data_IF_879317437304
#
_entry.id   IF_879317437304
#
_cell.length_a   1.000
_cell.length_b   1.000
_cell.length_c   1.000
_cell.angle_alpha   90.00
_cell.angle_beta   90.00
_cell.angle_gamma   90.00
#
_symmetry.space_group_name_H-M   'P 1'
#
loop_
_entity.id
_entity.type
_entity.pdbx_description
1 polymer ?
#
# COMPACT_ATOMS: atom_id res chain seq x y z
N UNK A 1 35.34 -6.06 10.07
CA UNK A 1 33.83 -4.79 9.83
C UNK A 1 34.13 -4.54 8.86
N UNK A 2 35.25 -4.26 7.52
CA UNK A 2 34.64 -3.45 6.25
C UNK A 2 33.51 -4.51 5.31
N UNK A 3 33.55 -5.90 5.61
CA UNK A 3 32.93 -6.52 4.93
C UNK A 3 31.38 -6.87 5.15
N UNK A 4 31.10 -6.46 5.94
CA UNK A 4 29.83 -6.43 6.82
C UNK A 4 29.21 -5.43 6.34
N UNK A 5 29.71 -4.30 6.05
CA UNK A 5 29.53 -2.44 4.87
C UNK A 5 29.00 -2.95 4.19
N UNK A 6 29.92 -3.59 3.44
CA UNK A 6 30.18 -3.71 1.80
C UNK A 6 28.73 -4.77 1.30
N UNK A 7 28.38 -5.76 2.44
CA UNK A 7 27.40 -6.55 2.16
C UNK A 7 25.75 -5.72 2.56
N UNK A 8 25.56 -4.98 3.73
CA UNK A 8 24.78 -4.12 3.96
C UNK A 8 24.16 -2.91 2.16
N UNK A 9 25.53 -2.29 1.69
CA UNK A 9 25.63 -1.64 0.79
C UNK A 9 25.11 -2.50 -0.24
N UNK A 10 25.09 -3.76 -0.38
CA UNK A 10 24.72 -4.08 -1.75
C UNK A 10 22.89 -4.75 -1.44
N UNK A 11 22.54 -5.17 -0.02
CA UNK A 11 21.56 -4.93 0.60
C UNK A 11 20.36 -3.87 0.37
N UNK A 12 21.37 -2.59 0.90
CA UNK A 12 20.45 -1.16 0.35
C UNK A 12 19.92 -0.74 -1.44
N UNK A 13 21.23 -0.80 -2.06
CA UNK A 13 20.98 -1.11 -3.46
C UNK A 13 20.31 -2.18 -4.05
N UNK A 14 19.99 -3.44 -3.44
CA UNK A 14 19.12 -4.19 -4.30
C UNK A 14 17.43 -4.11 -3.69
N UNK A 15 17.24 -3.50 -2.60
CA UNK A 15 16.23 -2.64 -2.14
C UNK A 15 15.30 -1.65 -3.09
N UNK A 16 16.85 -1.02 -2.99
CA UNK A 16 16.39 0.55 -3.89
C UNK A 16 15.96 0.30 -5.36
N UNK A 17 16.50 -0.89 -5.98
CA UNK A 17 16.29 -1.12 -7.12
C UNK A 17 14.97 -1.92 -7.11
N UNK A 18 14.54 -2.88 -6.58
CA UNK A 18 13.48 -3.31 -6.12
C UNK A 18 12.48 -2.27 -5.82
N UNK A 19 12.27 -1.01 -4.98
CA UNK A 19 11.87 -0.12 -5.03
C UNK A 19 11.18 0.90 -6.31
N UNK A 20 12.62 1.25 -7.07
CA UNK A 20 12.46 2.20 -8.36
C UNK A 20 11.53 1.32 -9.56
N UNK A 21 12.10 -0.47 -9.53
CA UNK A 21 11.37 -1.29 -10.66
C UNK A 21 9.93 -1.23 -10.06
N UNK A 22 9.14 -1.13 -9.01
CA UNK A 22 8.30 -1.00 -8.36
C UNK A 22 7.53 0.18 -9.44
N UNK A 23 8.02 1.38 -8.66
CA UNK A 23 7.59 2.86 -9.08
C UNK A 23 7.41 2.96 -10.89
N UNK A 24 8.50 2.92 -11.25
CA UNK A 24 8.20 2.11 -12.84
C UNK A 24 7.36 1.96 -13.27
N UNK A 25 7.13 0.33 -13.05
CA UNK A 25 6.20 -0.43 -13.82
C UNK A 25 4.65 -0.21 -13.36
N UNK A 26 4.68 0.59 -11.74
CA UNK A 26 3.31 0.88 -11.69
C UNK A 26 2.49 1.60 -12.50
N UNK A 27 3.32 2.86 -13.21
CA UNK A 27 2.39 3.28 -14.59
C UNK A 27 2.29 2.51 -15.64
N UNK A 28 3.03 1.49 -15.94
CA UNK A 28 2.71 0.97 -17.02
C UNK A 28 1.59 -0.60 -16.83
N UNK A 29 1.86 -1.04 -15.81
CA UNK A 29 0.73 -1.89 -15.19
C UNK A 29 -0.86 -1.14 -15.18
N UNK A 30 -0.53 0.27 -14.78
CA UNK A 30 -2.22 0.81 -14.71
C UNK A 30 -2.81 0.84 -15.91
N UNK A 31 -1.66 1.12 -17.24
CA UNK A 31 -2.32 1.66 -18.39
C UNK A 31 -2.45 0.37 -19.45
N UNK A 32 -1.76 -0.59 -19.10
CA UNK A 32 -2.26 -2.11 -19.38
C UNK A 32 -3.42 -2.45 -19.01
N UNK A 33 -3.66 -2.40 -17.56
CA UNK A 33 -5.00 -2.49 -17.10
C UNK A 33 -6.87 -1.59 -17.63
N UNK A 34 -5.79 -0.29 -17.69
CA UNK A 34 -7.35 0.76 -18.18
C UNK A 34 -7.18 0.11 -20.10
N UNK A 35 -6.19 -0.74 -20.69
CA UNK A 35 -6.48 -1.01 -21.64
C UNK A 35 -7.45 -2.10 -21.78
N UNK A 36 -7.31 -2.76 -21.17
CA UNK A 36 -8.02 -4.21 -20.81
C UNK A 36 -9.61 -4.27 -20.45
N UNK A 37 -10.00 -2.98 -19.62
CA UNK A 37 -11.33 -2.39 -19.70
C UNK A 37 -11.87 -2.21 -20.67
N UNK A 38 -10.59 -1.22 -21.55
CA UNK A 38 -11.52 -0.36 -23.05
C UNK A 38 -11.40 -1.80 -23.74
N UNK A 39 -10.50 -2.34 -23.97
CA UNK A 39 -11.24 -4.04 -25.10
C UNK A 39 -12.31 -4.85 -24.31
N UNK A 40 -12.46 -4.74 -22.96
CA UNK A 40 -13.30 -5.40 -22.59
C UNK A 40 -15.20 -4.82 -23.45
N UNK A 41 -14.97 -3.40 -22.94
CA UNK A 41 -15.97 -2.75 -23.04
C UNK A 41 -16.32 -2.33 -24.98
N UNK A 42 -15.17 -2.90 -25.73
CA UNK A 42 -15.70 -2.72 -27.02
C UNK A 42 -15.92 -3.97 -27.49
N UNK A 43 -15.27 -5.45 -26.78
CA UNK A 43 -15.78 -6.74 -26.68
C UNK A 43 -17.40 -6.44 -26.49
N UNK A 44 -18.04 -6.39 -25.45
CA UNK A 44 -19.56 -6.30 -25.08
C UNK A 44 -20.19 -5.24 -26.08
N UNK A 45 -19.59 -4.06 -25.99
CA UNK A 45 -20.45 -3.32 -26.89
C UNK A 45 -20.09 -2.88 -28.61
N UNK A 46 -20.66 -4.12 -29.27
CA UNK A 46 -19.59 -4.46 -30.32
C UNK A 46 -20.65 -3.82 -31.22
N UNK A 47 -21.58 -2.81 -31.13
CA UNK A 47 -22.29 -1.93 -32.40
C UNK A 47 -22.41 -0.79 -31.95
N UNK A 48 -21.01 -0.77 -31.15
CA UNK A 48 -21.29 1.35 -30.66
C UNK A 48 -20.44 2.39 -31.71
N UNK A 49 -21.43 3.34 -31.77
CA UNK A 49 -20.74 4.42 -32.48
C UNK A 49 -19.46 4.64 -32.20
N UNK A 50 -19.26 4.65 -33.35
CA UNK A 50 -17.33 5.67 -32.97
C UNK A 50 -17.70 7.03 -32.16
N UNK A 51 -18.71 8.07 -32.16
CA UNK A 51 -19.09 8.85 -31.10
C UNK A 51 -18.35 8.73 -29.34
N UNK A 52 -19.43 7.46 -29.27
CA UNK A 52 -19.53 7.16 -28.12
C UNK A 52 -18.37 6.49 -27.49
N UNK A 53 -16.98 5.96 -28.42
CA UNK A 53 -15.59 5.59 -28.06
C UNK A 53 -15.02 6.37 -27.92
N UNK A 54 -15.03 7.82 -28.87
CA UNK A 54 -14.43 8.93 -29.28
C UNK A 54 -14.21 9.77 -27.74
N UNK A 55 -15.84 9.65 -26.74
CA UNK A 55 -16.07 10.53 -25.77
C UNK A 55 -15.82 9.72 -24.44
N UNK A 56 -15.41 8.45 -24.29
CA UNK A 56 -15.13 7.79 -23.62
C UNK A 56 -13.25 8.38 -23.71
N UNK A 57 -12.68 7.51 -24.48
CA UNK A 57 -11.27 7.44 -25.09
C UNK A 57 -10.91 9.64 -24.65
N UNK A 58 -11.68 10.51 -25.10
CA UNK A 58 -11.51 12.08 -24.43
C UNK A 58 -11.31 11.97 -22.60
N UNK A 59 -12.20 11.44 -22.45
CA UNK A 59 -12.47 11.30 -20.81
C UNK A 59 -10.94 10.49 -20.45
N UNK A 60 -10.38 9.30 -20.75
CA UNK A 60 -9.51 8.85 -20.58
C UNK A 60 -8.05 9.63 -21.04
N UNK A 61 -8.08 10.06 -21.94
CA UNK A 61 -6.94 11.06 -22.68
C UNK A 61 -7.15 12.68 -21.88
N UNK A 62 -7.82 12.74 -20.88
CA UNK A 62 -7.48 14.05 -20.35
C UNK A 62 -6.78 13.69 -19.08
N UNK A 63 -7.32 12.54 -18.46
CA UNK A 63 -6.81 12.12 -16.99
C UNK A 63 -5.00 11.64 -17.22
N UNK A 64 -4.61 11.15 -18.47
CA UNK A 64 -3.72 10.35 -18.96
C UNK A 64 -2.92 11.55 -19.99
N UNK A 65 -2.32 12.00 -18.94
CA UNK A 65 -1.13 12.95 -20.04
C UNK A 65 0.44 12.48 -21.20
N UNK A 66 0.34 10.98 -20.38
CA UNK A 66 1.52 10.35 -21.16
C UNK A 66 0.76 9.09 -21.98
N UNK A 67 -0.63 9.41 -22.24
CA UNK A 67 -1.46 8.36 -23.51
C UNK A 67 -1.49 9.37 -24.65
N UNK A 68 -0.52 9.04 -25.73
CA UNK A 68 -0.41 9.96 -27.03
C UNK A 68 -1.83 9.46 -28.19
N UNK A 69 -2.44 8.26 -28.13
CA UNK A 69 -3.20 8.11 -28.82
C UNK A 69 -3.88 6.40 -28.27
N UNK A 70 -5.20 6.15 -28.56
CA UNK A 70 -5.84 5.38 -28.57
C UNK A 70 -6.11 4.66 -30.56
N UNK A 71 -5.91 3.80 -30.88
CA UNK A 71 -6.53 2.91 -31.45
C UNK A 71 -7.21 1.65 -31.71
N UNK A 72 -8.07 1.71 -32.28
CA UNK A 72 -9.24 0.25 -32.64
C UNK A 72 -9.20 0.77 -34.33
N UNK A 73 -8.59 -0.84 -34.35
CA UNK A 73 -8.50 -1.08 -35.56
C UNK A 73 -8.94 -2.49 -35.96
N UNK A 74 -9.52 -3.36 -37.17
CA UNK A 74 -10.17 -4.50 -37.46
C UNK A 74 -8.97 -4.84 -38.95
N UNK A 75 -9.09 -6.36 -38.76
CA UNK A 75 -8.56 -7.11 -39.83
C UNK A 75 -8.60 -6.64 -41.34
N UNK A 76 -9.88 -6.02 -41.35
CA UNK A 76 -9.94 -5.50 -43.02
C UNK A 76 -9.00 -3.89 -43.31
N UNK A 77 -8.45 -3.05 -42.18
CA UNK A 77 -7.61 -2.08 -41.91
C UNK A 77 -8.17 -0.80 -42.07
N UNK A 78 -9.92 -0.88 -41.11
CA UNK A 78 -10.23 0.23 -40.79
C UNK A 78 -10.03 0.24 -39.25
N UNK A 79 -10.12 1.87 -39.40
CA UNK A 79 -9.35 2.16 -37.79
C UNK A 79 -10.53 3.38 -37.18
N UNK A 80 -10.62 3.62 -36.23
CA UNK A 80 -10.67 4.60 -35.27
C UNK A 80 -9.78 5.28 -34.23
N UNK A 81 -9.45 6.72 -34.61
CA UNK A 81 -8.28 6.29 -32.97
C UNK A 81 -8.02 7.52 -32.89
N UNK A 82 -8.13 8.21 -31.64
CA UNK A 82 -7.65 9.36 -31.03
C UNK A 82 -6.29 9.57 -30.33
N UNK A 83 -5.82 10.74 -31.21
CA UNK A 83 -4.10 10.96 -31.26
C UNK A 83 -4.50 12.84 -30.71
N UNK A 84 -2.69 12.83 -30.15
CA UNK A 84 -2.32 13.98 -29.38
C UNK A 84 -1.73 14.32 -30.00
N UNK A 85 -1.95 15.59 -30.71
CA UNK A 85 -0.79 16.03 -31.06
C UNK A 85 -0.82 17.95 -31.17
N UNK A 86 0.42 18.32 -30.69
CA UNK A 86 0.50 19.44 -29.97
C UNK A 86 -0.23 20.08 -28.96
N UNK A 87 -0.86 19.12 -28.13
CA UNK A 87 -1.93 19.61 -27.42
C UNK A 87 -3.52 19.32 -27.43
N UNK A 88 -3.28 18.96 -28.96
CA UNK A 88 -4.47 19.12 -29.61
C UNK A 88 -4.97 17.53 -29.51
N UNK A 89 -6.32 17.13 -29.30
CA UNK A 89 -7.00 16.03 -29.88
C UNK A 89 -7.30 15.62 -30.95
N UNK A 90 -6.73 15.16 -32.17
CA UNK A 90 -7.36 14.52 -33.39
C UNK A 90 -7.68 13.42 -33.34
N UNK A 91 -8.73 13.56 -33.99
CA UNK A 91 -9.55 11.88 -34.41
C UNK A 91 -9.10 11.27 -36.06
N UNK A 92 -8.73 10.36 -36.19
CA UNK A 92 -8.46 9.82 -37.26
C UNK A 92 -9.50 8.35 -37.65
N UNK A 93 -9.89 8.40 -39.22
CA UNK A 93 -10.78 7.51 -39.00
C UNK A 93 -10.33 6.90 -40.46
N UNK A 94 -10.23 5.50 -40.81
CA UNK A 94 -10.33 5.01 -42.28
C UNK A 94 -11.64 4.62 -42.89
N UNK A 95 -11.45 5.35 -43.87
CA UNK A 95 -12.78 4.77 -44.51
C UNK A 95 -13.03 3.58 -45.28
N UNK A 96 -13.83 2.75 -45.40
CA UNK A 96 -13.76 1.51 -45.92
C UNK A 96 -14.22 1.72 -47.51
N UNK A 97 -13.69 1.60 -48.26
CA UNK A 97 -13.68 0.96 -49.73
C UNK A 97 -13.13 0.28 -50.46
N UNK A 98 -12.64 -0.38 -51.87
CA UNK A 98 -12.16 -0.92 -52.51
C UNK A 98 -11.01 -0.40 -52.97
N UNK A 99 -9.91 -0.61 -52.27
CA UNK A 99 -8.57 0.34 -53.26
C UNK A 99 -8.03 1.18 -52.60
N UNK A 100 -8.65 2.28 -51.51
CA UNK A 100 -8.29 3.61 -51.23
C UNK A 100 -9.22 3.82 -49.70
N UNK A 101 -8.20 3.45 -48.63
CA UNK A 101 -8.67 2.85 -47.17
C UNK A 101 -7.33 4.47 -46.78
N UNK A 102 -7.54 5.49 -47.37
CA UNK A 102 -6.58 7.12 -46.40
C UNK A 102 -7.35 7.17 -45.58
N UNK A 103 -6.53 6.97 -44.61
CA UNK A 103 -7.03 7.49 -43.26
C UNK A 103 -7.55 9.14 -43.35
N UNK A 104 -8.34 9.90 -42.37
CA UNK A 104 -8.46 10.92 -42.66
C UNK A 104 -8.86 11.54 -41.18
N UNK A 105 -7.42 12.62 -40.66
CA UNK A 105 -7.17 12.90 -39.48
C UNK A 105 -7.81 14.41 -39.10
N UNK A 106 -8.50 14.73 -38.27
CA UNK A 106 -9.25 16.44 -37.73
C UNK A 106 -9.25 16.78 -36.30
N UNK A 107 -9.29 17.82 -35.85
CA UNK A 107 -9.14 18.07 -34.73
C UNK A 107 -10.90 17.68 -34.14
N UNK A 108 -10.63 17.08 -33.06
CA UNK A 108 -11.89 16.74 -32.09
C UNK A 108 -13.00 17.79 -32.18
N UNK A 109 -12.74 18.72 -32.05
CA UNK A 109 -13.22 20.33 -31.46
C UNK A 109 -13.60 20.89 -33.12
N UNK A 110 -13.38 20.55 -33.93
CA UNK A 110 -13.75 21.08 -35.14
C UNK A 110 -15.80 21.49 -35.44
N UNK A 111 -15.56 22.18 -34.96
CA UNK A 111 -17.01 23.11 -35.10
C UNK A 111 -17.64 23.07 -36.03
N UNK A 112 -18.83 22.25 -36.63
CA UNK A 112 -19.86 21.90 -37.48
C UNK A 112 -20.02 23.15 -38.55
N UNK A 113 -19.54 24.09 -38.20
CA UNK A 113 -19.48 25.76 -38.97
C UNK A 113 -18.83 26.08 -39.17
N UNK A 114 -17.47 26.28 -38.94
CA UNK A 114 -16.17 26.58 -39.04
C UNK A 114 -15.23 25.66 -40.70
N UNK A 115 -14.83 26.47 -41.03
CA UNK A 115 -13.86 26.27 -42.46
C UNK A 115 -12.25 25.74 -42.41
N UNK A 116 -12.74 24.26 -41.55
CA UNK A 116 -12.23 23.16 -41.24
C UNK A 116 -11.70 22.31 -42.21
N UNK A 117 -12.33 22.92 -43.70
CA UNK A 117 -12.37 21.72 -44.65
C UNK A 117 -11.13 21.80 -45.10
N UNK A 118 -10.05 22.04 -44.93
CA UNK A 118 -8.46 22.52 -44.79
C UNK A 118 -7.66 21.67 -44.20
N UNK A 119 -7.44 20.95 -43.22
CA UNK A 119 -6.88 20.22 -42.25
C UNK A 119 -7.40 18.48 -43.12
N UNK A 120 -7.55 18.53 -44.10
CA UNK A 120 -7.52 16.65 -43.92
C UNK A 120 -6.01 16.30 -44.56
N UNK A 121 -5.53 15.84 -43.37
CA UNK A 121 -3.71 15.31 -44.21
C UNK A 121 -4.55 14.20 -44.40
N UNK A 122 -4.08 13.69 -45.81
CA UNK A 122 -4.05 12.76 -46.62
C UNK A 122 -2.53 11.74 -46.27
N UNK A 123 -2.83 11.13 -45.01
CA UNK A 123 -1.69 10.15 -45.15
C UNK A 123 -1.52 9.65 -45.91
N UNK A 124 -0.61 9.34 -47.02
CA UNK A 124 -1.05 8.50 -48.56
C UNK A 124 -0.45 7.01 -48.51
N UNK A 125 0.13 6.81 -47.04
CA UNK A 125 0.72 5.36 -46.57
C UNK A 125 0.21 5.21 -45.62
N UNK A 126 -0.64 5.36 -44.67
CA UNK A 126 -0.65 5.11 -43.25
C UNK A 126 -2.08 3.37 -43.54
N UNK A 127 -1.20 2.72 -42.84
CA UNK A 127 -2.07 1.01 -42.36
C UNK A 127 -1.79 0.72 -41.00
N UNK A 128 -2.98 0.71 -40.24
CA UNK A 128 -3.06 -0.21 -38.89
C UNK A 128 -2.32 -1.35 -39.20
N UNK A 129 -2.53 -1.87 -40.00
CA UNK A 129 -1.97 -3.44 -39.78
C UNK A 129 -0.31 -3.58 -40.81
N UNK A 130 -0.24 -2.54 -41.15
CA UNK A 130 1.75 -2.45 -40.82
C UNK A 130 2.25 -2.01 -39.82
N UNK A 131 1.42 -1.34 -38.87
CA UNK A 131 1.71 -1.34 -37.35
C UNK A 131 2.51 -2.06 -36.92
N UNK A 132 3.95 -2.20 -35.59
CA UNK A 132 4.34 -3.09 -34.82
C UNK A 132 3.24 -3.21 -33.84
N UNK A 133 1.93 -2.29 -33.23
CA UNK A 133 1.43 -2.18 -32.61
C UNK A 133 0.06 -3.12 -32.82
N UNK A 134 -0.54 -3.45 -33.84
CA UNK A 134 -1.26 -3.83 -34.17
C UNK A 134 -0.71 -5.49 -34.70
N UNK A 135 0.70 -5.86 -34.96
CA UNK A 135 0.53 -7.32 -35.75
C UNK A 135 1.15 -7.77 -34.48
N UNK A 136 1.98 -6.97 -33.12
CA UNK A 136 2.80 -7.79 -32.18
C UNK A 136 1.21 -8.08 -30.93
N UNK A 137 -0.22 -7.99 -31.41
CA UNK A 137 -1.49 -7.95 -30.48
C UNK A 137 -2.01 -9.21 -31.35
N UNK A 138 -1.65 -9.75 -32.09
CA UNK A 138 -2.12 -10.78 -32.59
C UNK A 138 -1.36 -12.07 -32.68
N UNK A 139 0.38 -11.70 -31.89
CA UNK A 139 1.19 -12.62 -31.38
C UNK A 139 0.64 -13.40 -29.97
N UNK A 140 -0.06 -12.98 -29.68
CA UNK A 140 -1.00 -13.80 -28.25
C UNK A 140 -1.80 -13.97 -28.06
N UNK A 141 -1.68 -15.53 -27.72
CA UNK A 141 -2.88 -15.93 -28.17
C UNK A 141 -4.04 -16.34 -26.78
N UNK A 142 -3.97 -15.55 -26.11
CA UNK A 142 -4.81 -15.74 -24.81
C UNK A 142 -5.21 -14.39 -24.33
N UNK A 143 -5.23 -13.37 -25.36
CA UNK A 143 -5.90 -12.28 -25.27
C UNK A 143 -4.96 -11.17 -23.83
N UNK A 144 -3.63 -11.38 -23.76
CA UNK A 144 -3.20 -10.58 -22.97
C UNK A 144 -2.82 -8.90 -23.35
N UNK A 145 -2.77 -8.24 -22.83
CA UNK A 145 -1.82 -6.89 -23.31
C UNK A 145 -0.40 -7.23 -23.75
N UNK A 146 0.05 -6.83 -24.85
CA UNK A 146 1.31 -7.25 -24.89
C UNK A 146 1.78 -5.22 -25.38
N UNK A 147 3.30 -5.44 -25.22
CA UNK A 147 3.93 -4.37 -24.96
C UNK A 147 4.97 -4.51 -26.34
N UNK A 148 5.05 -3.01 -27.11
CA UNK A 148 5.84 -3.06 -28.30
C UNK A 148 6.59 -1.68 -28.35
N UNK A 149 7.68 -1.41 -28.90
CA UNK A 149 8.66 -0.73 -29.33
C UNK A 149 8.16 0.24 -30.21
N UNK A 150 7.63 1.49 -30.12
CA UNK A 150 7.38 2.17 -31.78
C UNK A 150 8.61 2.28 -32.71
N UNK A 151 8.22 2.36 -33.73
CA UNK A 151 9.24 2.75 -34.83
C UNK A 151 9.51 4.43 -34.79
N UNK A 152 10.63 4.78 -34.41
CA UNK A 152 10.90 5.95 -34.44
C UNK A 152 11.77 6.42 -35.95
N UNK A 153 10.25 7.20 -36.80
CA UNK A 153 10.02 7.54 -37.89
C UNK A 153 10.79 9.00 -38.01
N UNK A 154 11.72 8.90 -39.04
CA UNK A 154 12.65 10.35 -39.89
C UNK A 154 11.67 11.51 -39.57
N UNK A 155 10.68 11.46 -38.79
CA UNK A 155 9.84 12.40 -38.87
C UNK A 155 9.92 12.83 -37.18
N UNK A 156 9.46 11.85 -36.86
CA UNK A 156 9.39 11.50 -35.03
C UNK A 156 10.25 11.50 -33.80
N UNK A 157 11.37 12.25 -33.53
CA UNK A 157 12.06 12.14 -32.80
C UNK A 157 11.94 11.36 -31.43
N UNK A 158 10.22 11.53 -31.15
CA UNK A 158 10.34 10.88 -29.23
C UNK A 158 9.72 9.34 -29.65
N UNK A 159 10.28 8.80 -28.92
CA UNK A 159 10.21 7.29 -28.55
C UNK A 159 8.86 7.40 -27.95
N UNK A 160 8.26 6.24 -29.22
CA UNK A 160 6.49 6.03 -28.29
C UNK A 160 6.76 4.04 -27.86
N UNK A 161 5.97 4.14 -26.81
CA UNK A 161 5.59 2.38 -26.59
C UNK A 161 4.21 2.04 -27.00
N UNK A 162 3.76 1.18 -27.17
CA UNK A 162 3.18 0.80 -27.39
C UNK A 162 2.76 -0.15 -26.99
N UNK A 163 0.71 -0.46 -26.59
CA UNK A 163 0.47 -1.49 -25.60
C UNK A 163 -1.09 -1.84 -26.67
N UNK A 164 -1.03 -3.32 -26.82
CA UNK A 164 -2.12 -3.44 -28.10
C UNK A 164 -2.83 -4.74 -27.30
N UNK A 165 -3.98 -5.18 -27.68
CA UNK A 165 -5.00 -6.09 -27.00
C UNK A 165 -5.61 -7.03 -27.95
N UNK A 166 -5.73 -7.98 -28.53
CA UNK A 166 -6.95 -8.88 -29.44
C UNK A 166 -7.94 -9.17 -28.63
N UNK A 167 -8.63 -8.32 -29.66
CA UNK A 167 -10.23 -8.35 -29.38
C UNK A 167 -10.82 -9.46 -30.26
N UNK A 168 -11.12 -10.52 -29.71
CA UNK A 168 -11.73 -11.93 -30.30
C UNK A 168 -13.43 -11.24 -30.51
N UNK A 169 -13.77 -11.07 -31.76
CA UNK A 169 -15.03 -11.45 -31.90
C UNK A 169 -16.38 -12.41 -31.39
N UNK A 170 -17.18 -12.23 -30.61
CA UNK A 170 -18.37 -12.75 -30.34
C UNK A 170 -19.14 -13.53 -31.09
N UNK A 171 -18.99 -13.17 -32.42
CA UNK A 171 -19.78 -13.73 -33.57
C UNK A 171 -19.26 -14.36 -34.43
N UNK A 172 -19.40 -15.46 -34.97
CA UNK A 172 -18.40 -16.17 -35.99
C UNK A 172 -18.27 -15.02 -37.41
N UNK A 173 -18.99 -14.29 -37.98
CA UNK A 173 -18.74 -13.59 -39.22
C UNK A 173 -18.44 -12.20 -39.02
N UNK A 174 -18.05 -11.92 -37.54
CA UNK A 174 -16.83 -10.81 -37.25
C UNK A 174 -15.89 -10.35 -37.61
N UNK A 175 -15.23 -9.62 -38.25
CA UNK A 175 -13.46 -9.28 -37.93
C UNK A 175 -13.19 -9.37 -36.48
N UNK A 176 -11.76 -9.69 -36.40
CA UNK A 176 -11.11 -9.34 -35.05
C UNK A 176 -10.84 -8.14 -35.48
N UNK A 177 -10.41 -7.05 -33.57
CA UNK A 177 -10.23 -6.23 -33.72
C UNK A 177 -8.92 -5.76 -32.69
N UNK A 178 -8.01 -4.82 -32.54
CA UNK A 178 -6.88 -4.32 -32.07
C UNK A 178 -7.35 -3.40 -31.18
N UNK A 179 -7.37 -2.95 -29.81
CA UNK A 179 -7.34 -2.09 -29.40
C UNK A 179 -5.48 -1.59 -28.91
N UNK A 180 -5.18 -0.73 -29.47
CA UNK A 180 -3.90 0.08 -28.54
C UNK A 180 -4.15 1.28 -28.46
N UNK A 181 -3.27 1.16 -27.10
CA UNK A 181 -2.23 2.43 -26.31
C UNK A 181 -1.16 2.39 -27.18
N UNK A 182 -0.86 4.25 -27.63
CA UNK A 182 0.49 4.85 -27.89
C UNK A 182 0.56 5.65 -26.94
N UNK A 183 2.11 5.46 -26.08
CA UNK A 183 2.23 5.87 -24.60
C UNK A 183 3.76 6.68 -24.96
N UNK A 184 3.73 7.94 -24.63
CA UNK A 184 5.24 8.48 -24.09
C UNK A 184 6.19 7.74 -22.88
N UNK A 185 6.64 6.45 -22.43
CA UNK A 185 7.20 6.39 -21.69
C UNK A 185 8.43 7.10 -20.47
N UNK A 186 9.07 8.13 -21.44
CA UNK A 186 9.07 8.97 -20.19
C UNK A 186 8.20 10.00 -19.47
N UNK A 187 7.59 10.13 -19.97
CA UNK A 187 6.26 10.79 -19.04
C UNK A 187 5.80 9.67 -17.86
N UNK A 188 5.39 8.62 -18.20
CA UNK A 188 4.90 7.73 -17.60
C UNK A 188 6.14 7.52 -16.02
N UNK A 189 6.90 7.30 -16.26
CA UNK A 189 8.21 7.12 -15.68
C UNK A 189 8.27 8.33 -14.69
N UNK A 190 8.81 9.25 -15.35
CA UNK A 190 9.03 10.44 -14.92
C UNK A 190 7.61 11.09 -13.59
N UNK A 191 6.60 10.20 -14.01
CA UNK A 191 5.64 10.46 -13.21
C UNK A 191 5.26 9.49 -12.22
N UNK A 192 6.25 8.49 -11.89
CA UNK A 192 5.95 7.40 -10.56
C UNK A 192 7.39 7.52 -10.33
N UNK A 193 8.55 8.12 -10.95
CA UNK A 193 9.61 7.66 -9.73
C UNK A 193 10.32 8.75 -9.13
N UNK A 194 10.15 8.54 -7.95
CA UNK A 194 10.41 10.26 -7.08
C UNK A 194 11.83 9.88 -7.44
N UNK A 195 12.13 11.50 -7.83
CA UNK A 195 13.43 11.67 -7.53
C UNK A 195 13.77 12.67 -6.35
N UNK A 196 13.24 13.02 -5.75
CA UNK A 196 13.04 13.85 -4.24
C UNK A 196 14.28 13.32 -3.42
N UNK A 197 14.73 12.23 -3.44
CA UNK A 197 15.76 10.88 -2.74
C UNK A 197 16.94 11.20 -4.20
N UNK A 198 17.38 12.09 -4.66
CA UNK A 198 18.34 12.06 -5.70
C UNK A 198 19.52 12.58 -4.68
N UNK A 199 19.64 12.75 -3.35
CA UNK A 199 20.63 12.99 -2.90
C UNK A 199 21.26 11.85 -2.29
N UNK A 200 20.83 10.57 -2.02
CA UNK A 200 21.24 9.23 -2.13
C UNK A 200 21.23 8.44 -2.73
N UNK A 201 20.55 8.89 -3.79
CA UNK A 201 20.42 7.62 -5.33
C UNK A 201 20.24 8.68 -6.25
N UNK A 202 20.32 8.16 -7.23
CA UNK A 202 20.33 8.21 -8.75
C UNK A 202 19.48 7.02 -9.81
N UNK A 203 18.18 7.09 -9.39
CA UNK A 203 17.51 5.93 -10.71
C UNK A 203 17.98 5.99 -11.95
N UNK A 204 18.09 4.81 -12.42
CA UNK A 204 17.82 4.47 -13.64
C UNK A 204 17.11 3.31 -14.43
N UNK A 205 16.50 4.08 -15.52
CA UNK A 205 15.38 3.43 -16.18
C UNK A 205 15.70 3.67 -17.58
N UNK A 206 16.54 2.71 -18.49
CA UNK A 206 17.08 2.40 -19.83
C UNK A 206 15.63 1.69 -20.56
N UNK A 207 15.42 2.06 -21.74
CA UNK A 207 14.78 0.91 -22.82
C UNK A 207 15.92 0.07 -23.47
N UNK A 208 15.72 -0.71 -23.94
CA UNK A 208 16.20 -1.85 -25.03
C UNK A 208 17.21 -0.93 -25.77
N UNK A 209 17.06 0.11 -26.64
CA UNK A 209 17.13 0.74 -27.18
C UNK A 209 18.39 1.94 -26.36
N UNK A 210 18.64 1.74 -25.42
CA UNK A 210 20.07 2.76 -24.28
C UNK A 210 18.97 4.13 -24.21
N UNK A 211 17.63 4.14 -24.47
CA UNK A 211 16.93 5.69 -24.16
C UNK A 211 16.85 5.76 -22.93
N UNK A 212 17.22 6.41 -22.36
CA UNK A 212 17.21 6.81 -20.67
C UNK A 212 15.53 7.48 -20.51
N UNK A 213 14.74 6.86 -19.47
CA UNK A 213 13.38 7.40 -19.54
C UNK A 213 13.49 8.19 -18.26
N UNK A 214 14.13 8.42 -17.39
CA UNK A 214 14.30 9.39 -16.67
C UNK A 214 14.79 10.85 -16.73
N UNK A 215 15.81 10.75 -18.16
CA UNK A 215 16.77 11.68 -19.23
C UNK A 215 16.85 12.87 -18.09
N UNK A 216 17.77 12.46 -17.07
CA UNK A 216 18.58 13.29 -16.01
C UNK A 216 19.70 13.83 -16.46
N UNK A 217 20.08 13.78 -17.06
CA UNK A 217 21.54 15.09 -17.32
C UNK A 217 22.61 14.54 -16.05
N UNK A 218 23.60 15.55 -16.61
CA UNK A 218 24.25 16.17 -15.42
C UNK A 218 23.61 16.79 -14.79
N UNK A 219 24.09 16.95 -13.15
CA UNK A 219 23.66 18.12 -12.54
C UNK A 219 24.85 18.64 -11.66
N UNK A 220 24.60 19.90 -11.06
CA UNK A 220 25.82 20.17 -10.35
C UNK A 220 26.02 19.41 -8.91
N UNK A 221 25.28 18.36 -8.80
CA UNK A 221 25.95 17.41 -7.06
C UNK A 221 26.65 16.67 -7.62
N UNK A 222 27.25 15.94 -6.99
CA UNK A 222 28.56 14.74 -6.69
C UNK A 222 27.92 13.46 -7.96
N UNK A 223 26.88 13.04 -7.09
CA UNK A 223 25.64 11.76 -7.75
C UNK A 223 25.52 12.31 -9.79
N UNK A 224 25.03 13.52 -9.84
CA UNK A 224 25.07 13.83 -11.12
C UNK A 224 25.81 13.80 -11.98
N UNK A 225 27.14 14.49 -11.68
CA UNK A 225 28.66 14.47 -12.39
C UNK A 225 28.76 13.16 -12.11
N UNK A 226 29.17 11.98 -11.54
CA UNK A 226 29.03 10.55 -11.23
C UNK A 226 28.51 9.83 -12.78
N UNK A 227 27.27 10.16 -12.47
CA UNK A 227 26.02 9.07 -13.56
C UNK A 227 26.65 9.11 -14.75
N UNK A 228 27.03 10.07 -15.60
CA UNK A 228 27.14 9.85 -16.95
C UNK A 228 28.54 8.68 -17.13
N UNK A 229 29.63 8.72 -16.02
CA UNK A 229 30.75 7.91 -16.23
C UNK A 229 30.28 6.31 -15.93
N UNK A 230 29.42 5.97 -14.92
CA UNK A 230 28.71 5.40 -14.26
C UNK A 230 28.19 4.59 -15.09
N UNK A 231 27.46 5.23 -16.20
CA UNK A 231 26.47 4.81 -17.61
C UNK A 231 27.56 4.14 -18.20
N UNK A 232 28.48 4.83 -18.49
CA UNK A 232 29.67 4.64 -19.82
C UNK A 232 30.52 3.16 -18.90
N UNK A 233 30.62 3.26 -18.01
CA UNK A 233 31.22 1.93 -17.56
C UNK A 233 30.37 0.58 -17.71
N UNK A 234 29.12 0.86 -16.98
CA UNK A 234 28.38 -0.39 -17.14
C UNK A 234 28.14 -0.57 -18.15
N UNK A 235 27.33 0.04 -19.13
CA UNK A 235 27.81 -0.40 -20.64
C UNK A 235 29.04 -0.88 -21.30
N UNK A 236 29.94 -0.58 -20.91
CA UNK A 236 31.30 -1.41 -21.00
C UNK A 236 31.17 -2.79 -20.92
N UNK A 237 30.80 -3.05 -19.55
CA UNK A 237 31.07 -4.62 -18.86
C UNK A 237 29.41 -5.27 -19.15
N UNK A 238 28.18 -4.65 -18.99
CA UNK A 238 26.71 -5.38 -19.55
C UNK A 238 26.86 -6.00 -18.00
N UNK A 239 27.54 -5.61 -16.89
CA UNK A 239 27.72 -6.57 -15.85
C UNK A 239 26.31 -6.30 -15.01
N UNK A 240 25.29 -7.07 -14.41
CA UNK A 240 24.64 -7.30 -13.59
C UNK A 240 25.22 -7.05 -11.95
N UNK A 241 26.41 -7.35 -11.35
CA UNK A 241 26.87 -7.12 -10.62
C UNK A 241 27.24 -5.28 -10.24
N UNK A 242 27.37 -5.16 -8.90
CA UNK A 242 27.22 -2.91 -8.57
C UNK A 242 28.82 -3.22 -8.89
N UNK A 243 28.99 -1.82 -10.25
CA UNK A 243 29.86 -1.80 -10.35
C UNK A 243 30.62 -0.51 -9.49
N UNK A 244 32.00 -0.49 -8.77
CA UNK A 244 32.30 0.97 -8.34
C UNK A 244 32.90 1.88 -9.26
N UNK A 245 32.68 3.09 -9.14
CA UNK A 245 32.63 4.35 -10.37
C UNK A 245 33.23 5.67 -8.79
N UNK A 246 34.76 6.09 -9.19
CA UNK A 246 35.27 6.94 -8.36
C UNK A 246 35.50 8.11 -9.10
N UNK A 247 34.63 9.34 -8.91
CA UNK A 247 35.01 10.67 -9.74
C UNK A 247 35.12 11.82 -8.60
N UNK A 248 36.64 12.41 -8.88
CA UNK A 248 37.30 13.19 -7.73
C UNK A 248 37.30 12.18 -6.71
N UNK A 249 36.32 13.00 -5.61
CA UNK A 249 36.49 12.45 -4.25
C UNK A 249 35.28 11.62 -3.63
N UNK A 250 34.63 11.38 -4.82
CA UNK A 250 33.37 10.57 -4.67
C UNK A 250 33.54 9.38 -5.18
N UNK A 251 33.12 8.43 -4.24
CA UNK A 251 32.85 6.77 -4.15
C UNK A 251 31.45 6.63 -4.29
N UNK A 252 31.13 5.87 -5.80
CA UNK A 252 29.65 5.40 -5.88
C UNK A 252 29.78 4.31 -6.12
N UNK A 253 28.69 3.61 -6.52
CA UNK A 253 28.13 2.40 -7.22
C UNK A 253 26.85 2.50 -7.47
N UNK A 254 27.57 1.87 -9.09
CA UNK A 254 26.64 1.53 -10.34
C UNK A 254 25.95 0.16 -10.03
N UNK A 255 24.47 -0.30 -10.55
CA UNK A 255 24.04 -1.28 -10.70
C UNK A 255 22.89 -1.17 -11.13
N UNK A 256 22.73 -1.91 -12.48
CA UNK A 256 21.41 -1.88 -13.33
C UNK A 256 21.32 -3.56 -13.49
N UNK A 257 19.79 -3.97 -13.77
CA UNK A 257 19.43 -5.31 -13.74
C UNK A 257 18.19 -4.83 -14.95
N UNK A 258 18.39 -6.42 -15.94
CA UNK A 258 17.54 -6.39 -16.79
C UNK A 258 15.81 -6.35 -16.22
N UNK A 259 14.60 -6.10 -16.87
CA UNK A 259 13.44 -6.77 -16.86
C UNK A 259 12.85 -6.41 -17.66
N UNK A 260 11.67 -7.65 -17.86
CA UNK A 260 11.28 -7.67 -19.17
C UNK A 260 9.82 -7.31 -18.85
N UNK A 261 9.07 -6.97 -19.05
CA UNK A 261 7.41 -6.88 -19.52
C UNK A 261 7.20 -8.03 -21.06
N UNK A 262 5.80 -8.00 -21.00
CA UNK A 262 5.35 -8.66 -21.85
C UNK A 262 5.42 -8.18 -23.59
N UNK A 263 6.26 -8.59 -24.56
CA UNK A 263 6.88 -8.10 -25.41
C UNK A 263 8.09 -6.88 -25.49
N UNK A 264 8.43 -6.06 -24.49
CA UNK A 264 9.77 -5.24 -24.11
C UNK A 264 10.35 -5.41 -23.15
N UNK A 265 11.48 -5.31 -22.90
CA UNK A 265 12.64 -4.99 -22.21
C UNK A 265 12.97 -3.81 -21.70
N UNK A 266 13.46 -3.41 -20.07
CA UNK A 266 13.74 -2.50 -19.47
C UNK A 266 15.17 -3.07 -19.14
N UNK A 267 16.47 -2.00 -18.61
CA UNK A 267 17.57 -2.21 -17.77
C UNK A 267 17.32 -1.22 -16.35
N UNK A 268 16.88 -1.52 -15.51
CA UNK A 268 16.18 -0.27 -14.51
C UNK A 268 17.56 -0.73 -13.24
N UNK A 269 17.91 0.44 -12.92
CA UNK A 269 19.11 0.40 -12.01
C UNK A 269 19.52 1.99 -10.82
N UNK A 270 20.24 2.08 -10.12
CA UNK A 270 20.59 2.98 -9.48
C UNK A 270 22.00 3.24 -9.33
N UNK A 271 22.56 4.81 -9.16
CA UNK A 271 23.49 4.95 -8.93
C UNK A 271 23.50 5.59 -7.70
N UNK A 272 24.87 5.05 -6.69
CA UNK A 272 24.22 5.40 -4.80
C UNK A 272 25.44 5.44 -4.61
N UNK A 273 25.42 6.77 -3.97
CA UNK A 273 26.88 7.07 -2.65
C UNK A 273 27.12 5.89 -1.76
N UNK A 274 28.35 5.70 -1.82
CA UNK A 274 28.83 4.66 -1.30
C UNK A 274 28.84 5.44 0.68
N UNK A 275 28.98 6.54 0.92
CA UNK A 275 29.43 7.21 2.39
C UNK A 275 27.80 7.24 2.26
N UNK A 276 26.53 7.39 1.46
CA UNK A 276 25.48 7.81 2.07
C UNK A 276 24.61 7.07 2.28
N UNK A 277 25.23 5.57 1.70
CA UNK A 277 24.73 3.99 2.42
C UNK A 277 25.32 4.29 3.81
N UNK A 278 25.94 4.82 4.45
CA UNK A 278 26.26 4.59 5.86
C UNK A 278 25.58 4.96 6.62
N UNK A 279 25.03 5.23 6.20
CA UNK A 279 23.48 6.77 7.08
C UNK A 279 22.29 6.35 6.86
N UNK A 280 22.37 5.17 6.34
CA UNK A 280 20.87 4.84 6.12
C UNK A 280 21.05 3.00 7.06
N UNK A 281 21.93 2.33 7.44
CA UNK A 281 21.86 1.32 8.37
C UNK A 281 21.92 1.48 9.47
N UNK A 282 21.48 2.69 9.95
CA UNK A 282 22.00 2.98 11.46
C UNK A 282 20.51 3.00 12.20
N UNK A 283 19.25 4.24 11.31
CA UNK A 283 18.43 4.57 12.10
C UNK A 283 17.37 3.71 12.31
N UNK A 284 17.32 2.26 11.76
CA UNK A 284 16.48 1.76 11.39
C UNK A 284 16.75 0.17 13.46
N UNK A 285 18.07 0.23 13.52
CA UNK A 285 18.23 -0.23 14.49
C UNK A 285 17.70 0.54 16.08
N UNK A 286 18.07 1.66 15.63
CA UNK A 286 17.90 2.71 16.92
C UNK A 286 15.87 2.42 17.34
N UNK A 287 15.18 2.34 16.49
CA UNK A 287 14.09 1.72 16.74
C UNK A 287 13.76 0.57 16.76
N UNK A 288 14.58 -0.40 16.68
CA UNK A 288 14.70 -1.73 17.10
C UNK A 288 15.06 -2.02 18.76
N UNK A 289 15.88 -1.33 18.52
CA UNK A 289 16.58 -1.17 20.10
C UNK A 289 15.66 -0.78 21.28
N UNK A 290 15.14 0.32 20.52
CA UNK A 290 14.05 1.24 21.38
C UNK A 290 12.92 0.36 21.97
N UNK A 291 12.73 0.12 21.26
CA UNK A 291 11.20 -1.03 20.81
C UNK A 291 11.88 -1.80 22.16
N UNK A 292 12.83 -3.11 21.71
CA UNK A 292 13.65 -4.02 22.54
C UNK A 292 13.74 -3.53 24.08
N UNK A 293 13.63 -2.33 24.50
CA UNK A 293 14.23 -1.86 25.41
C UNK A 293 12.90 -1.60 26.16
N UNK A 294 11.83 -0.69 25.30
CA UNK A 294 10.89 -0.53 25.95
C UNK A 294 9.49 -1.90 26.39
N UNK A 295 9.96 -3.03 25.52
CA UNK A 295 9.45 -3.76 25.62
C UNK A 295 9.83 -5.10 27.00
N UNK A 296 11.39 -4.54 27.37
CA UNK A 296 12.04 -5.44 28.24
C UNK A 296 11.20 -4.49 29.91
N UNK A 297 11.05 -3.10 29.74
CA UNK A 297 11.53 -2.41 30.86
C UNK A 297 9.33 -3.01 31.01
N UNK A 298 8.50 -2.90 30.62
CA UNK A 298 7.26 -3.34 30.30
C UNK A 298 7.46 -4.80 30.68
N UNK A 299 8.05 -5.69 30.95
CA UNK A 299 8.40 -6.75 30.96
C UNK A 299 8.43 -6.97 32.78
N UNK A 300 9.67 -6.13 33.12
CA UNK A 300 9.97 -5.85 34.23
C UNK A 300 8.76 -5.50 35.56
N UNK A 301 8.13 -4.64 34.86
CA UNK A 301 6.64 -3.41 35.23
C UNK A 301 5.96 -4.66 35.67
N UNK A 302 5.62 -5.56 34.87
CA UNK A 302 4.71 -6.86 34.92
C UNK A 302 4.89 -7.90 36.33
N UNK A 303 6.16 -8.00 35.76
CA UNK A 303 6.81 -8.98 37.00
C UNK A 303 6.49 -8.17 38.38
N UNK A 304 7.39 -7.10 38.72
CA UNK A 304 6.88 -6.30 39.69
C UNK A 304 5.43 -6.21 40.16
N UNK A 305 4.79 -5.66 39.17
CA UNK A 305 3.18 -5.93 40.01
C UNK A 305 2.70 -6.91 40.11
N UNK A 306 2.95 -8.00 39.43
CA UNK A 306 2.71 -9.07 40.31
C UNK A 306 3.26 -9.67 41.53
N UNK A 307 4.80 -9.74 41.71
CA UNK A 307 5.20 -9.86 42.88
C UNK A 307 4.66 -9.14 44.12
N UNK A 308 4.14 -8.15 43.70
CA UNK A 308 3.55 -7.06 44.77
C UNK A 308 1.95 -7.27 45.01
N UNK A 309 1.17 -7.96 44.19
CA UNK A 309 -0.12 -8.48 44.11
C UNK A 309 0.05 -10.05 45.33
N UNK A 310 1.36 -10.40 44.62
CA UNK A 310 1.22 -11.66 45.62
C UNK A 310 1.35 -11.46 47.00
N UNK A 311 2.08 -10.36 47.02
CA UNK A 311 2.48 -10.30 48.55
C UNK A 311 1.22 -9.99 49.37
N UNK A 312 -0.15 -8.96 48.50
CA UNK A 312 -0.98 -8.31 49.38
C UNK A 312 -1.98 -9.50 49.63
N UNK A 313 -2.08 -10.42 49.08
CA UNK A 313 -2.98 -11.86 48.91
C UNK A 313 -3.28 -12.04 50.34
N UNK A 314 -1.54 -12.24 50.59
CA UNK A 314 -1.21 -12.89 52.39
C UNK A 314 -1.82 -11.73 53.22
N UNK A 315 -1.47 -10.39 53.16
CA UNK A 315 -2.16 -9.58 54.16
C UNK A 315 -3.34 -9.80 54.58
N UNK A 316 -4.12 -9.85 53.31
CA UNK A 316 -5.81 -9.93 53.74
C UNK A 316 -6.21 -11.19 54.46
N UNK A 317 -5.34 -12.77 53.95
CA UNK A 317 -5.60 -13.71 54.95
C UNK A 317 -5.14 -13.65 56.01
N UNK A 318 -4.65 -12.80 56.66
CA UNK A 318 -4.44 -12.61 57.94
C UNK A 318 -4.76 -12.22 58.48
N UNK A 319 -5.80 -10.83 57.92
CA UNK A 319 -6.58 -10.32 58.65
C UNK A 319 -7.62 -10.91 58.42
N UNK A 320 -8.64 -11.79 57.84
CA UNK A 320 -9.70 -12.64 57.84
C UNK A 320 -9.46 -13.39 58.95
N UNK A 321 -8.21 -13.95 58.82
CA UNK A 321 -8.01 -15.25 60.31
C UNK A 321 -8.26 -14.12 61.71
N UNK A 322 -7.31 -13.13 61.76
CA UNK A 322 -8.03 -12.31 63.09
C UNK A 322 -9.36 -11.74 63.16
N UNK A 323 -9.62 -11.29 62.12
CA UNK A 323 -11.55 -11.28 62.42
C UNK A 323 -12.06 -12.47 62.64
N UNK A 324 -11.93 -13.12 62.29
CA UNK A 324 -12.61 -14.69 62.64
C UNK A 324 -12.16 -15.26 64.39
N UNK A 325 -11.15 -15.11 64.62
CA UNK A 325 -10.73 -15.43 65.88
C UNK A 325 -11.53 -14.34 67.15
N UNK A 326 -11.54 -12.91 66.35
CA UNK A 326 -12.38 -12.15 66.87
C UNK A 326 -13.55 -12.68 67.82
N UNK A 327 -14.57 -12.54 66.58
CA UNK A 327 -16.02 -12.70 66.41
C UNK A 327 -16.05 -14.21 67.25
N UNK A 328 -15.19 -14.60 67.24
CA UNK A 328 -15.38 -16.33 67.77
C UNK A 328 -15.31 -15.96 69.72
N UNK A 329 -13.96 -15.55 69.61
CA UNK A 329 -13.83 -14.52 71.26
C UNK A 329 -15.26 -14.09 72.09
N UNK A 330 -16.01 -12.92 70.67
CA UNK A 330 -16.79 -12.17 71.34
C UNK A 330 -18.15 -13.27 71.45
N UNK A 331 -18.44 -13.97 70.43
CA UNK A 331 -19.77 -15.03 70.70
C UNK A 331 -19.37 -16.21 72.05
N UNK A 332 -18.67 -16.11 71.99
CA UNK A 332 -18.42 -16.73 73.31
C UNK A 332 -18.38 -16.17 74.90
N UNK A 333 -17.84 -14.82 75.10
CA UNK A 333 -18.22 -14.18 75.75
C UNK A 333 -20.07 -13.73 76.18
N UNK A 334 -20.35 -13.81 74.63
CA UNK A 334 -21.78 -13.38 75.02
C UNK A 334 -22.85 -14.64 75.61
N UNK A 335 -22.22 -15.69 75.12
CA UNK A 335 -22.87 -17.04 75.60
C UNK A 335 -22.37 -16.97 77.23
N UNK A 336 -21.13 -17.00 77.63
CA UNK A 336 -21.22 -16.69 79.15
C UNK A 336 -21.50 -15.51 79.42
N UNK A 337 -22.15 -14.39 79.09
CA UNK A 337 -23.36 -13.63 79.70
C UNK A 337 -24.57 -14.06 79.60
N UNK A 338 -24.55 -14.36 78.85
CA UNK A 338 -25.95 -14.89 79.24
C UNK A 338 -26.75 -16.46 79.68
N UNK A 339 -25.14 -17.03 79.73
CA UNK A 339 -25.45 -18.01 81.16
C UNK A 339 -25.94 -17.26 82.83
N UNK A 340 -24.81 -16.65 83.11
CA UNK A 340 -24.56 -15.66 84.10
C UNK A 340 -26.01 -15.09 84.22
N UNK A 341 -26.52 -14.07 82.85
CA UNK A 341 -27.77 -13.58 83.67
C UNK A 341 -28.80 -14.46 83.83
N UNK A 342 -28.74 -15.71 83.54
CA UNK A 342 -30.08 -16.41 83.65
C UNK A 342 -29.98 -17.13 84.92
N UNK A 343 -28.24 -17.38 85.81
CA UNK A 343 -28.51 -17.53 86.97
C UNK A 343 -28.58 -16.64 87.92
N UNK A 344 -28.22 -15.31 87.77
CA UNK A 344 -28.86 -14.19 88.47
C UNK A 344 -30.31 -13.89 88.38
N UNK A 345 -31.23 -14.25 87.47
CA UNK A 345 -32.49 -14.35 87.40
C UNK A 345 -33.14 -15.22 88.10
N UNK A 346 -32.70 -16.75 88.09
CA UNK A 346 -33.07 -17.72 88.83
C UNK A 346 -32.79 -17.28 90.34
N UNK A 347 -31.60 -16.93 90.40
CA UNK A 347 -31.49 -16.41 91.96
C UNK A 347 -32.30 -15.53 92.62
N UNK A 348 -32.62 -14.49 91.99
CA UNK A 348 -33.56 -13.35 92.23
C UNK A 348 -35.31 -14.08 91.98
N UNK A 349 -35.59 -14.80 91.29
CA UNK A 349 -36.41 -15.27 91.62
C UNK A 349 -36.62 -16.40 92.82
N UNK A 350 -36.00 -16.84 93.26
CA UNK A 350 -35.51 -18.26 94.50
C UNK A 350 -35.71 -16.99 95.77
N UNK A 351 -34.75 -16.05 95.61
CA UNK A 351 -34.54 -14.95 96.64
C UNK A 351 -36.36 -14.48 97.09
N UNK A 352 -36.76 -13.74 95.54
CA UNK A 352 -38.14 -13.42 95.89
C UNK A 352 -39.43 -14.05 96.74
N UNK A 353 -39.06 -15.70 96.43
CA UNK A 353 -39.97 -16.57 96.60
C UNK A 353 -39.51 -16.79 97.92
N UNK A 354 -38.52 -16.76 98.25
CA UNK A 354 -38.33 -17.16 99.67
C UNK A 354 -38.84 -15.78 101.10
N UNK A 355 -38.55 -14.99 100.44
CA UNK A 355 -39.09 -13.50 100.96
C UNK A 355 -40.29 -13.61 101.27
N UNK A 356 -41.35 -13.99 99.81
CA UNK A 356 -42.46 -14.31 100.35
C UNK A 356 -42.86 -15.22 101.24
N UNK A 357 -42.60 -16.33 100.97
CA UNK A 357 -42.77 -17.57 101.88
C UNK A 357 -42.81 -16.93 103.44
N UNK A 358 -41.21 -16.23 103.75
CA UNK A 358 -41.27 -15.62 105.16
C UNK A 358 -42.31 -14.58 105.70
N UNK A 359 -42.99 -13.78 104.42
CA UNK A 359 -44.24 -12.55 105.13
C UNK A 359 -44.79 -13.67 105.03
N UNK A 360 -45.09 -14.48 104.05
CA UNK A 360 -46.73 -15.05 105.00
C UNK A 360 -46.44 -16.25 105.78
N UNK A 361 -45.13 -16.39 106.13
CA UNK A 361 -45.20 -17.19 107.83
C UNK A 361 -45.35 -16.17 108.73
N UNK A 362 -44.99 -14.67 108.16
CA UNK A 362 -45.00 -13.74 109.38
C UNK A 362 -46.42 -13.20 109.39
N UNK A 363 -46.85 -13.23 108.57
CA UNK A 363 -48.55 -12.86 108.04
C UNK A 363 -49.65 -13.90 108.84
N UNK A 364 -49.20 -15.13 109.00
CA UNK A 364 -49.80 -16.26 109.53
C UNK A 364 -49.53 -15.65 111.02
N UNK A 365 -48.53 -15.11 111.76
CA UNK A 365 -48.19 -14.87 113.07
C UNK A 365 -48.88 -13.60 113.93
N UNK A 366 -49.84 -13.19 112.46
CA UNK A 366 -50.64 -11.71 113.68
C UNK A 366 -51.68 -12.24 114.00
N UNK A 367 -51.93 -12.81 114.70
CA UNK A 367 -53.34 -12.66 115.69
C UNK A 367 -53.73 -10.99 115.75
N UNK A 368 -54.84 -10.91 115.02
CA UNK A 368 -55.82 -9.76 115.28
C UNK A 368 -55.90 -9.62 117.11
N UNK A 369 -55.77 -8.22 118.00
CA UNK A 369 -56.43 -8.05 118.95
C UNK A 369 -58.33 -8.06 118.81
N UNK A 370 -58.89 -8.88 120.03
CA UNK A 370 -59.98 -8.21 120.63
C UNK A 370 -60.12 -9.46 121.24
N UNK A 371 -60.92 -9.19 122.97
CA UNK A 371 -61.36 -9.86 123.33
C UNK A 371 -61.31 -11.09 124.71
N UNK A 372 -61.45 -10.90 125.79
CA UNK A 372 -62.03 -10.54 126.72
C UNK A 372 -63.73 -11.60 126.95
N UNK A 373 -63.80 -12.07 128.07
CA UNK A 373 -64.92 -12.63 129.41
C UNK A 373 -64.79 -14.29 128.69
N UNK A 374 -65.09 -14.96 128.73
CA UNK A 374 -65.88 -15.69 130.00
C UNK A 374 -65.22 -16.46 130.63
#
# INVERSE_FOLDING_TARGET
>A
MPARLDELARLGMDRTIQSIRRQALSGFDQLAEDLREEAAFVAVSDSTSAGRLLERWQALMSTKPALMAVHLADERGSEVSLLRENGTLMVRRSLTGPGLGYPMTWPLLADKGSDTTRRMIMEETYDPRTQNWFSRALEDQQGAPIWSAGMVTRADTMALLHVGQLIRPSERNRPFRVLAFSIRPQDVVRGTVRQDLARTYRAIVLMESGLDLLDQGPDSSALGQAYPEALRRWKVKMDRRAIPVEQGSMRAVVQILPHSMNGVNFQIGAVMDTEAIRSWTVPEWNLILWLGALLSILLILIIWAWLRRRGDQKRLRVQEKRSRSQERKLAKVLGERDVLDREVHHRVKNNLQVVSSLLNLQAQRLPGASDAST
#
